data_IF_192042197528
#
_entry.id   IF_192042197528
#
_cell.length_a   1.000
_cell.length_b   1.000
_cell.length_c   1.000
_cell.angle_alpha   90.00
_cell.angle_beta   90.00
_cell.angle_gamma   90.00
#
_symmetry.space_group_name_H-M   'P 1'
#
loop_
_entity.id
_entity.type
_entity.pdbx_description
1 polymer ?
#
# COMPACT_ATOMS: atom_id res chain seq x y z
N UNK A 1 -55.86 -6.63 -21.11
CA UNK A 1 -55.09 -6.81 -21.14
C UNK A 1 -54.83 -8.23 -22.28
N UNK A 2 -53.35 -8.42 -22.56
CA UNK A 2 -52.96 -8.88 -23.48
C UNK A 2 -52.27 -10.46 -23.68
N UNK A 3 -52.71 -11.46 -23.87
CA UNK A 3 -51.76 -12.53 -23.57
C UNK A 3 -50.62 -12.88 -24.74
N UNK A 4 -49.50 -13.80 -24.02
CA UNK A 4 -48.48 -14.07 -24.55
C UNK A 4 -48.57 -15.62 -25.36
N UNK A 5 -48.74 -15.44 -26.54
CA UNK A 5 -48.81 -17.02 -27.44
C UNK A 5 -48.16 -17.30 -28.57
N UNK A 6 -47.04 -18.00 -28.50
CA UNK A 6 -46.55 -18.73 -29.27
C UNK A 6 -45.58 -18.08 -30.13
N UNK A 7 -45.39 -16.88 -30.32
CA UNK A 7 -44.52 -15.57 -31.06
C UNK A 7 -44.06 -14.91 -30.43
N UNK A 8 -43.55 -14.56 -29.28
CA UNK A 8 -43.08 -13.91 -27.95
C UNK A 8 -42.97 -12.49 -28.66
N UNK A 9 -42.55 -11.82 -30.53
CA UNK A 9 -42.30 -10.93 -30.87
C UNK A 9 -43.27 -10.60 -31.21
N UNK A 10 -44.67 -10.74 -31.17
CA UNK A 10 -45.76 -10.41 -31.76
C UNK A 10 -46.47 -9.45 -30.50
N UNK A 11 -46.13 -9.44 -29.14
CA UNK A 11 -46.85 -8.64 -28.38
C UNK A 11 -46.02 -7.27 -27.98
N UNK A 12 -46.43 -5.63 -28.53
CA UNK A 12 -45.75 -4.76 -28.37
C UNK A 12 -45.48 -4.59 -27.01
N UNK A 13 -45.85 -5.27 -25.63
CA UNK A 13 -45.01 -4.92 -24.67
C UNK A 13 -43.66 -5.77 -24.71
N UNK A 14 -43.91 -6.75 -24.89
CA UNK A 14 -42.42 -7.76 -25.18
C UNK A 14 -41.42 -7.22 -26.00
N UNK A 15 -42.37 -6.72 -27.05
CA UNK A 15 -41.34 -5.53 -28.03
C UNK A 15 -40.67 -4.60 -27.41
N UNK A 16 -41.27 -3.51 -26.90
CA UNK A 16 -40.78 -2.72 -26.02
C UNK A 16 -39.59 -3.10 -24.54
N UNK A 17 -40.18 -3.84 -24.22
CA UNK A 17 -38.75 -4.81 -23.35
C UNK A 17 -37.68 -5.12 -23.83
N UNK A 18 -37.74 -5.96 -24.95
CA UNK A 18 -36.55 -5.97 -25.83
C UNK A 18 -35.79 -4.93 -26.19
N UNK A 19 -36.51 -4.02 -26.71
CA UNK A 19 -35.59 -2.68 -26.86
C UNK A 19 -35.10 -2.12 -25.55
N UNK A 20 -35.90 -1.97 -24.43
CA UNK A 20 -34.86 -1.76 -23.68
C UNK A 20 -33.89 -2.42 -22.85
N UNK A 21 -33.68 -3.56 -23.34
CA UNK A 21 -32.37 -4.33 -22.57
C UNK A 21 -31.68 -3.88 -23.93
N UNK A 22 -31.44 -3.18 -24.73
CA UNK A 22 -30.93 -2.30 -25.69
C UNK A 22 -29.85 -0.83 -25.18
N UNK A 23 -28.47 -0.74 -25.43
CA UNK A 23 -28.15 0.32 -24.79
C UNK A 23 -28.32 1.40 -25.72
N UNK A 24 -28.64 3.05 -25.63
CA UNK A 24 -28.58 3.67 -26.67
C UNK A 24 -27.24 4.28 -27.23
N UNK A 25 -26.39 3.81 -26.73
CA UNK A 25 -24.86 4.62 -27.11
C UNK A 25 -24.46 3.76 -27.89
N UNK A 26 -24.55 2.33 -28.13
CA UNK A 26 -23.19 1.23 -28.82
C UNK A 26 -24.37 0.37 -29.42
N UNK A 27 -25.71 0.30 -29.43
CA UNK A 27 -26.82 -0.72 -29.26
C UNK A 27 -26.17 -2.10 -28.90
N UNK A 28 -25.58 -2.08 -27.86
CA UNK A 28 -25.45 -3.65 -27.30
C UNK A 28 -26.35 -3.75 -26.10
N UNK A 29 -26.29 -5.21 -26.11
CA UNK A 29 -26.91 -6.06 -24.77
C UNK A 29 -27.06 -4.97 -23.69
N UNK A 30 -27.80 -4.56 -22.25
CA UNK A 30 -27.83 -4.09 -21.46
C UNK A 30 -27.61 -5.50 -20.55
N UNK A 31 -26.62 -5.03 -18.98
CA UNK A 31 -26.16 -5.93 -18.21
C UNK A 31 -27.43 -6.19 -17.26
N UNK A 32 -27.42 -7.34 -16.73
CA UNK A 32 -28.48 -7.87 -15.67
C UNK A 32 -28.65 -6.80 -14.72
N UNK A 33 -28.07 -6.27 -14.00
CA UNK A 33 -28.53 -5.50 -13.01
C UNK A 33 -28.96 -3.95 -13.48
N UNK A 34 -28.15 -4.07 -14.73
CA UNK A 34 -28.92 -2.21 -15.22
C UNK A 34 -30.35 -2.59 -15.61
N UNK A 35 -30.65 -3.81 -16.47
CA UNK A 35 -31.96 -4.33 -17.00
C UNK A 35 -32.62 -4.39 -16.13
N UNK A 36 -32.92 -5.34 -14.77
CA UNK A 36 -33.24 -5.09 -14.09
C UNK A 36 -34.25 -4.41 -13.32
N UNK A 37 -33.33 -3.08 -12.89
CA UNK A 37 -34.10 -1.80 -12.46
C UNK A 37 -34.93 -1.05 -13.20
N UNK A 38 -34.96 -1.42 -14.56
CA UNK A 38 -35.82 -1.41 -15.47
C UNK A 38 -37.43 -1.83 -15.79
N UNK A 39 -37.01 -3.35 -15.28
CA UNK A 39 -37.86 -3.89 -15.89
C UNK A 39 -38.87 -3.95 -14.24
N UNK A 40 -38.22 -3.73 -12.78
CA UNK A 40 -38.91 -3.53 -11.98
C UNK A 40 -39.60 -2.28 -11.48
N UNK A 41 -39.38 -1.01 -12.80
CA UNK A 41 -40.12 0.06 -12.83
C UNK A 41 -41.08 -0.21 -13.34
N UNK A 42 -40.90 -0.86 -14.41
CA UNK A 42 -42.00 -1.29 -15.71
C UNK A 42 -43.33 -2.53 -14.59
N UNK A 43 -42.76 -3.53 -13.99
CA UNK A 43 -43.81 -4.15 -13.28
C UNK A 43 -44.36 -3.44 -12.36
N UNK A 44 -43.88 -2.15 -11.80
CA UNK A 44 -44.50 -1.53 -11.08
C UNK A 44 -45.97 -0.39 -11.60
N UNK A 45 -45.45 -0.02 -12.47
CA UNK A 45 -46.44 0.83 -13.62
C UNK A 45 -47.24 -0.04 -13.87
N UNK A 46 -47.53 -1.22 -14.08
CA UNK A 46 -48.59 -2.35 -14.72
C UNK A 46 -48.98 -2.98 -13.75
N UNK A 47 -48.71 -3.01 -12.80
CA UNK A 47 -49.39 -2.89 -11.75
C UNK A 47 -50.52 -2.02 -11.26
N UNK A 48 -50.08 -0.71 -10.92
CA UNK A 48 -50.52 0.57 -10.50
C UNK A 48 -51.84 0.77 -11.63
N UNK A 49 -51.09 0.87 -13.18
CA UNK A 49 -52.32 1.33 -13.98
C UNK A 49 -53.41 -0.06 -14.27
N UNK A 50 -53.52 -1.84 -13.63
CA UNK A 50 -54.33 -2.77 -13.64
C UNK A 50 -55.10 -2.68 -12.71
N UNK A 51 -54.02 -1.93 -11.38
CA UNK A 51 -55.31 -1.64 -10.42
C UNK A 51 -56.16 -0.67 -10.65
N UNK A 52 -56.04 0.37 -11.26
CA UNK A 52 -56.81 1.50 -11.62
C UNK A 52 -57.38 1.37 -12.69
N UNK A 53 -57.54 0.40 -13.41
CA UNK A 53 -58.02 0.20 -14.40
C UNK A 53 -59.45 -0.99 -14.39
N UNK A 54 -58.99 -1.99 -13.17
CA UNK A 54 -59.76 -3.23 -12.76
C UNK A 54 -60.88 -2.68 -11.72
N UNK A 55 -60.66 -2.16 -11.10
CA UNK A 55 -60.73 -1.40 -9.56
C UNK A 55 -60.49 0.19 -10.00
N UNK A 56 -61.38 1.13 -10.46
CA UNK A 56 -61.04 2.84 -10.72
C UNK A 56 -61.28 3.47 -9.07
N UNK A 57 -60.09 4.11 -8.53
CA UNK A 57 -60.53 5.05 -7.24
C UNK A 57 -61.36 6.13 -7.28
N UNK A 58 -61.95 6.60 -8.59
CA UNK A 58 -63.14 7.85 -8.59
C UNK A 58 -64.77 6.70 -8.08
N UNK A 59 -64.43 5.44 -8.17
CA UNK A 59 -65.75 4.94 -7.86
C UNK A 59 -65.78 4.20 -6.51
N UNK A 60 -64.85 4.36 -5.80
CA UNK A 60 -64.39 3.27 -4.39
C UNK A 60 -65.55 3.61 -3.79
N UNK A 61 -66.39 4.36 -3.31
CA UNK A 61 -68.00 4.02 -2.42
C UNK A 61 -68.77 3.16 -2.88
N UNK A 62 -68.51 2.98 -4.57
CA UNK A 62 -69.55 2.36 -5.35
C UNK A 62 -68.95 0.71 -5.33
N UNK A 63 -67.87 0.29 -5.00
CA UNK A 63 -67.40 -0.82 -5.39
C UNK A 63 -67.77 -1.99 -4.15
N UNK A 64 -68.92 -2.97 -4.44
CA UNK A 64 -68.82 -4.31 -3.70
C UNK A 64 -68.28 -5.35 -4.30
N UNK A 65 -68.98 -6.03 -3.80
CA UNK A 65 -68.10 -7.85 -4.02
C UNK A 65 -68.03 -8.12 -5.48
N UNK A 66 -69.17 -7.69 -6.13
CA UNK A 66 -69.00 -8.38 -7.59
C UNK A 66 -67.89 -7.86 -8.74
N UNK A 67 -67.55 -6.53 -8.41
CA UNK A 67 -66.38 -5.60 -9.20
C UNK A 67 -64.62 -6.40 -8.18
N UNK A 68 -64.79 -6.53 -6.84
CA UNK A 68 -63.93 -7.47 -6.29
C UNK A 68 -63.90 -8.72 -6.43
N UNK A 69 -64.54 -9.54 -6.84
CA UNK A 69 -64.76 -10.63 -7.75
C UNK A 69 -63.95 -10.50 -9.13
N UNK A 70 -64.67 -9.88 -9.85
CA UNK A 70 -64.20 -9.35 -11.14
C UNK A 70 -62.96 -9.10 -11.53
N UNK A 71 -62.25 -8.34 -10.01
CA UNK A 71 -60.56 -8.38 -10.25
C UNK A 71 -59.57 -9.49 -10.01
N UNK A 72 -60.08 -10.45 -8.89
CA UNK A 72 -59.84 -11.53 -8.51
C UNK A 72 -59.59 -12.85 -9.92
N UNK A 73 -60.82 -12.67 -10.50
CA UNK A 73 -61.00 -13.39 -12.24
C UNK A 73 -59.71 -12.41 -12.91
N UNK A 74 -59.50 -11.18 -13.22
CA UNK A 74 -59.01 -10.58 -14.10
C UNK A 74 -57.38 -10.81 -13.76
N UNK A 75 -57.00 -10.96 -12.39
CA UNK A 75 -56.20 -10.84 -11.97
C UNK A 75 -55.27 -12.33 -11.91
N UNK A 76 -56.05 -13.42 -11.80
CA UNK A 76 -55.69 -14.83 -12.02
C UNK A 76 -55.08 -15.07 -13.61
N UNK A 77 -56.10 -14.21 -14.29
CA UNK A 77 -55.62 -14.25 -15.67
C UNK A 77 -54.51 -13.55 -16.23
N UNK A 78 -54.33 -12.44 -15.56
CA UNK A 78 -53.41 -11.47 -16.66
C UNK A 78 -52.09 -10.55 -15.73
N UNK A 79 -52.39 -11.03 -14.31
CA UNK A 79 -51.80 -10.06 -13.32
C UNK A 79 -50.97 -11.52 -12.43
N UNK A 80 -51.58 -12.94 -11.97
CA UNK A 80 -50.63 -13.56 -11.25
C UNK A 80 -49.52 -14.20 -12.01
N UNK A 81 -48.50 -14.64 -11.09
CA UNK A 81 -47.41 -15.50 -11.92
C UNK A 81 -48.04 -17.20 -12.55
N UNK A 82 -47.44 -17.56 -13.33
CA UNK A 82 -47.65 -18.84 -14.27
C UNK A 82 -49.05 -18.57 -15.19
N UNK A 83 -49.43 -17.10 -15.39
CA UNK A 83 -50.23 -16.71 -16.07
C UNK A 83 -50.04 -16.82 -17.74
N UNK A 84 -50.66 -16.68 -18.44
CA UNK A 84 -49.96 -16.39 -20.10
C UNK A 84 -49.90 -15.00 -20.61
N UNK A 85 -50.05 -13.92 -19.05
CA UNK A 85 -49.86 -12.29 -19.27
C UNK A 85 -48.80 -11.93 -19.83
N UNK A 86 -48.43 -10.98 -20.06
CA UNK A 86 -47.47 -10.16 -19.64
C UNK A 86 -46.37 -9.66 -18.59
N UNK A 87 -47.16 -9.30 -17.31
CA UNK A 87 -47.02 -8.81 -16.38
C UNK A 87 -46.47 -10.50 -15.87
N UNK A 88 -46.29 -11.72 -15.72
CA UNK A 88 -46.00 -12.91 -15.52
C UNK A 88 -44.69 -12.84 -16.21
N UNK A 89 -44.57 -12.75 -17.09
CA UNK A 89 -43.65 -12.64 -18.18
C UNK A 89 -41.95 -11.73 -18.06
N UNK A 90 -42.30 -10.30 -17.68
CA UNK A 90 -42.05 -9.47 -16.53
C UNK A 90 -41.22 -9.80 -15.34
N UNK A 91 -42.51 -10.41 -14.24
CA UNK A 91 -41.80 -11.04 -13.43
C UNK A 91 -41.09 -12.16 -13.28
N UNK A 92 -40.88 -13.19 -14.27
CA UNK A 92 -40.17 -14.35 -14.34
C UNK A 92 -38.80 -13.87 -15.12
N UNK A 93 -38.59 -12.90 -16.00
CA UNK A 93 -37.29 -12.35 -16.48
C UNK A 93 -36.62 -11.08 -15.29
N UNK A 94 -37.41 -10.50 -14.56
CA UNK A 94 -36.80 -9.52 -13.36
C UNK A 94 -36.01 -10.81 -12.58
N UNK A 95 -36.79 -12.23 -12.11
CA UNK A 95 -36.23 -12.83 -10.78
C UNK A 95 -35.23 -13.44 -11.74
N UNK A 96 -35.45 -13.63 -12.77
CA UNK A 96 -33.89 -14.49 -13.71
C UNK A 96 -32.57 -13.16 -13.43
N UNK A 97 -32.79 -12.17 -13.81
CA UNK A 97 -32.01 -10.96 -14.20
C UNK A 97 -31.43 -10.67 -12.68
N UNK A 98 -32.10 -10.89 -11.33
CA UNK A 98 -31.54 -10.05 -10.10
C UNK A 98 -30.83 -11.82 -9.99
N UNK A 99 -31.30 -12.92 -10.10
CA UNK A 99 -30.67 -13.98 -10.11
C UNK A 99 -29.01 -13.80 -10.71
N UNK A 100 -28.93 -13.55 -12.00
CA UNK A 100 -27.85 -13.14 -12.31
C UNK A 100 -26.74 -12.10 -12.11
N UNK A 101 -27.64 -11.08 -11.24
CA UNK A 101 -26.99 -10.05 -10.86
C UNK A 101 -26.17 -10.32 -9.69
N UNK A 102 -27.25 -10.94 -8.30
CA UNK A 102 -26.58 -11.73 -7.35
C UNK A 102 -25.23 -12.67 -7.55
N UNK A 103 -25.46 -13.39 -8.57
CA UNK A 103 -24.26 -14.27 -8.20
C UNK A 103 -23.21 -13.39 -9.18
N UNK A 104 -23.44 -12.17 -9.91
CA UNK A 104 -22.42 -10.99 -10.34
C UNK A 104 -21.43 -10.15 -9.05
N UNK A 105 -22.96 -10.61 -8.30
CA UNK A 105 -21.75 -8.88 -7.13
C UNK A 105 -20.66 -9.58 -6.51
N UNK A 106 -20.09 -9.76 -7.25
CA UNK A 106 -17.86 -10.23 -6.84
C UNK A 106 -17.31 -9.63 -8.35
N UNK A 107 -17.68 -9.93 -9.17
CA UNK A 107 -17.33 -9.40 -10.18
C UNK A 107 -16.75 -8.00 -10.71
N UNK A 108 -17.84 -6.60 -10.24
CA UNK A 108 -17.83 -5.81 -10.72
C UNK A 108 -16.69 -4.79 -9.92
N UNK A 109 -16.36 -5.06 -8.84
CA UNK A 109 -15.36 -4.21 -7.95
C UNK A 109 -14.01 -4.51 -8.23
N UNK A 110 -13.21 -5.90 -7.97
CA UNK A 110 -12.20 -6.42 -8.11
C UNK A 110 -12.21 -7.46 -9.18
N UNK A 111 -11.13 -7.30 -10.38
CA UNK A 111 -10.87 -8.17 -11.23
C UNK A 111 -9.53 -8.29 -11.80
N UNK A 112 -8.91 -8.93 -12.05
CA UNK A 112 -7.43 -9.26 -12.32
C UNK A 112 -7.43 -9.29 -13.71
N UNK A 113 -6.45 -8.29 -14.64
CA UNK A 113 -6.46 -7.83 -16.01
C UNK A 113 -4.97 -8.61 -16.13
N UNK A 114 -4.50 -9.24 -17.87
CA UNK A 114 -3.08 -8.80 -18.20
C UNK A 114 -2.21 -10.29 -17.40
N UNK A 115 -3.10 -11.53 -17.14
CA UNK A 115 -2.31 -12.80 -16.26
C UNK A 115 -2.10 -12.75 -14.72
N UNK A 116 -2.81 -11.46 -14.09
CA UNK A 116 -2.58 -11.31 -12.80
C UNK A 116 -1.89 -10.55 -12.79
N UNK A 117 -1.14 -9.63 -13.06
CA UNK A 117 -0.20 -8.66 -13.60
C UNK A 117 -0.82 -6.84 -12.69
N UNK A 118 -1.96 -7.23 -13.69
CA UNK A 118 -2.87 -5.63 -12.78
C UNK A 118 -3.99 -5.91 -12.14
N UNK A 119 -4.55 -5.27 -11.05
CA UNK A 119 -5.78 -5.20 -10.19
C UNK A 119 -6.54 -4.13 -10.97
N UNK A 120 -7.76 -4.58 -11.29
CA UNK A 120 -8.83 -3.54 -11.65
C UNK A 120 -9.83 -3.38 -10.41
N UNK A 121 -9.64 -2.25 -9.56
CA UNK A 121 -10.84 -1.67 -8.49
C UNK A 121 -11.28 -0.45 -8.60
N UNK A 122 -12.37 -0.63 -8.58
CA UNK A 122 -13.82 -0.15 -9.40
C UNK A 122 -13.30 1.27 -10.44
N UNK A 123 -12.69 0.48 -11.19
CA UNK A 123 -12.25 0.69 -12.85
C UNK A 123 -10.97 1.13 -12.76
N UNK A 124 -10.16 1.52 -11.42
CA UNK A 124 -8.64 2.10 -11.28
C UNK A 124 -8.22 0.93 -11.75
N UNK A 125 -6.86 0.86 -12.42
CA UNK A 125 -5.94 0.02 -12.78
C UNK A 125 -4.88 0.40 -11.78
N UNK A 126 -4.42 -0.74 -10.80
CA UNK A 126 -3.53 -0.91 -10.31
C UNK A 126 -2.08 -1.94 -10.84
N UNK A 127 -1.25 -1.61 -11.79
CA UNK A 127 -0.62 -2.47 -11.92
C UNK A 127 0.57 -2.77 -10.14
N UNK A 128 0.60 -4.08 -10.27
CA UNK A 128 1.23 -4.72 -9.01
C UNK A 128 2.80 -4.75 -9.39
N UNK A 129 3.55 -4.38 -10.37
CA UNK A 129 5.15 -3.95 -9.79
C UNK A 129 4.86 -2.50 -9.55
N UNK A 130 3.93 -1.67 -9.71
CA UNK A 130 4.06 -0.19 -9.03
C UNK A 130 3.79 -0.39 -7.91
N UNK A 131 3.03 -1.21 -7.37
CA UNK A 131 2.59 -1.27 -6.07
C UNK A 131 3.46 -1.71 -4.89
N UNK A 132 3.91 -3.21 -5.59
CA UNK A 132 5.82 -3.17 -4.97
C UNK A 132 6.85 -2.39 -5.16
N UNK A 133 6.46 -1.58 -6.34
CA UNK A 133 7.81 -0.68 -5.95
C UNK A 133 7.21 0.75 -4.84
N UNK A 134 6.60 1.13 -4.90
CA UNK A 134 5.41 1.82 -3.99
C UNK A 134 6.07 1.81 -2.58
N UNK A 135 5.81 0.59 -1.94
CA UNK A 135 6.32 -0.37 -1.35
C UNK A 135 7.32 -0.28 -0.39
N UNK A 136 8.17 -0.70 -1.25
CA UNK A 136 9.54 -0.85 -0.92
C UNK A 136 10.21 0.86 -1.03
N UNK A 137 9.32 2.18 -1.95
CA UNK A 137 10.37 2.78 -1.91
C UNK A 137 9.85 3.50 -0.69
N UNK A 138 8.15 3.18 0.11
CA UNK A 138 8.12 3.91 1.50
C UNK A 138 8.86 3.28 2.49
N UNK A 139 9.07 1.88 2.44
CA UNK A 139 9.81 1.42 3.41
C UNK A 139 11.16 1.85 3.75
N UNK A 140 12.17 2.17 2.58
CA UNK A 140 13.48 2.99 2.39
C UNK A 140 13.04 3.99 3.27
N UNK A 141 12.32 4.69 2.97
CA UNK A 141 11.79 6.12 3.39
C UNK A 141 11.48 5.92 4.63
N UNK A 142 10.70 5.03 5.59
CA UNK A 142 10.77 4.99 6.79
C UNK A 142 12.34 4.45 7.49
N UNK A 143 12.44 3.29 6.72
CA UNK A 143 14.16 2.74 7.72
C UNK A 143 15.17 3.86 7.42
N UNK A 144 15.24 5.28 6.56
CA UNK A 144 16.17 6.46 6.65
C UNK A 144 15.63 7.40 7.65
N UNK A 145 14.35 7.56 7.35
CA UNK A 145 13.92 8.72 8.32
C UNK A 145 14.07 8.38 9.80
N UNK A 146 13.64 7.18 10.32
CA UNK A 146 13.79 6.91 11.70
C UNK A 146 14.70 6.06 12.52
N UNK A 147 15.90 5.63 11.32
CA UNK A 147 16.73 5.33 12.36
C UNK A 147 18.09 5.99 12.95
N UNK A 148 17.47 7.02 13.52
CA UNK A 148 18.39 8.28 14.46
C UNK A 148 18.61 9.44 13.08
N UNK A 149 19.78 9.68 13.24
CA UNK A 149 20.90 10.29 12.28
C UNK A 149 20.72 9.54 10.83
N UNK A 150 20.45 10.26 9.66
CA UNK A 150 20.44 9.84 8.62
C UNK A 150 21.72 9.75 7.93
N UNK A 151 21.77 8.45 7.48
CA UNK A 151 23.26 8.42 6.53
C UNK A 151 23.18 8.97 5.16
N UNK A 152 24.69 8.96 4.49
CA UNK A 152 24.38 9.37 3.24
C UNK A 152 23.42 8.65 2.66
N UNK A 153 23.34 9.12 1.30
CA UNK A 153 22.17 8.37 0.19
C UNK A 153 22.95 7.27 -0.45
N UNK A 154 24.46 7.27 -0.63
CA UNK A 154 25.19 6.16 -0.97
C UNK A 154 25.27 5.11 -0.26
N UNK A 155 25.18 5.30 1.21
CA UNK A 155 25.65 4.77 2.97
C UNK A 155 24.29 3.65 2.58
N UNK A 156 23.51 5.00 3.03
CA UNK A 156 22.08 3.86 3.01
C UNK A 156 21.42 2.81 1.40
N UNK A 157 22.01 3.84 0.73
CA UNK A 157 20.67 2.47 -0.57
C UNK A 157 22.12 1.45 -0.93
N UNK A 158 23.33 1.17 -0.12
CA UNK A 158 24.47 0.16 -0.37
C UNK A 158 24.25 -0.61 0.71
N UNK A 159 23.34 -0.21 1.71
CA UNK A 159 22.88 -1.94 2.90
C UNK A 159 22.98 -2.91 1.96
N UNK A 160 23.30 -4.27 2.83
CA UNK A 160 22.98 -5.32 2.01
C UNK A 160 22.27 -6.52 3.34
N UNK A 161 21.53 -7.24 2.92
CA UNK A 161 20.71 -7.99 3.74
C UNK A 161 21.74 -9.72 3.84
N UNK A 162 22.50 -10.06 3.30
CA UNK A 162 22.86 -11.31 2.98
C UNK A 162 24.51 -11.15 3.10
N UNK A 163 25.78 -11.58 3.48
CA UNK A 163 27.22 -11.46 3.35
C UNK A 163 27.31 -11.51 1.60
N UNK A 164 28.30 -10.78 0.68
CA UNK A 164 28.67 -10.68 -0.12
C UNK A 164 30.60 -11.60 -0.05
N UNK A 165 30.81 -11.78 -1.23
CA UNK A 165 32.03 -12.09 -1.21
C UNK A 165 32.97 -11.25 -0.63
N UNK A 166 33.07 -10.18 -0.52
CA UNK A 166 34.02 -8.86 -0.53
C UNK A 166 33.39 -8.13 0.79
N UNK A 167 32.43 -8.01 0.67
CA UNK A 167 31.62 -7.25 2.23
C UNK A 167 30.32 -8.03 2.74
N UNK A 168 30.60 -7.96 3.84
CA UNK A 168 29.61 -8.54 5.25
C UNK A 168 28.56 -7.93 5.10
N UNK A 169 26.94 -8.48 5.56
CA UNK A 169 25.94 -8.36 5.24
C UNK A 169 25.50 -6.66 6.25
N UNK A 170 24.51 -6.29 6.21
CA UNK A 170 24.70 -4.78 6.89
C UNK A 170 23.67 -4.48 8.10
N UNK A 171 23.16 -5.90 8.09
CA UNK A 171 21.25 -6.11 8.83
C UNK A 171 21.53 -7.11 9.53
N UNK A 172 20.87 -6.55 10.66
CA UNK A 172 21.32 -7.42 12.45
C UNK A 172 20.33 -7.06 13.35
N UNK A 173 20.22 -8.02 14.12
CA UNK A 173 19.01 -8.07 14.91
C UNK A 173 20.22 -7.98 16.53
N UNK A 174 20.19 -7.47 17.42
CA UNK A 174 20.18 -7.10 18.19
C UNK A 174 19.22 -6.69 20.03
N UNK A 175 19.21 -7.41 20.88
CA UNK A 175 18.44 -7.26 21.67
C UNK A 175 17.00 -7.16 21.74
N UNK A 176 16.28 -7.47 20.54
CA UNK A 176 14.98 -7.86 19.80
C UNK A 176 15.00 -6.31 18.99
N UNK A 177 16.25 -5.65 18.95
CA UNK A 177 15.98 -4.23 17.87
C UNK A 177 16.97 -4.92 16.59
N UNK A 178 16.03 -4.32 15.10
CA UNK A 178 16.69 -4.70 13.99
C UNK A 178 17.64 -2.87 13.95
N UNK A 179 18.85 -3.64 13.59
CA UNK A 179 20.12 -2.42 13.53
C UNK A 179 20.67 -3.17 12.32
N UNK A 180 20.18 -1.76 11.36
CA UNK A 180 21.56 -1.33 9.90
C UNK A 180 23.20 -0.61 10.04
N UNK A 181 24.03 -1.46 10.10
CA UNK A 181 25.65 -0.92 10.12
C UNK A 181 25.97 0.02 8.45
N UNK A 182 26.55 1.03 8.50
CA UNK A 182 26.93 1.81 7.73
C UNK A 182 28.44 1.75 7.86
N UNK A 183 29.13 1.70 6.95
CA UNK A 183 30.48 2.02 6.69
C UNK A 183 31.15 3.32 6.11
N UNK A 184 31.83 4.41 6.73
CA UNK A 184 32.13 5.30 6.02
C UNK A 184 33.50 5.11 6.11
N UNK A 185 33.37 5.41 4.53
CA UNK A 185 35.41 5.69 4.19
C UNK A 185 36.03 6.79 3.86
N UNK A 186 35.22 7.69 3.87
CA UNK A 186 36.37 9.20 3.36
C UNK A 186 37.23 9.58 3.92
N UNK A 187 38.23 8.68 5.17
CA UNK A 187 39.48 8.77 5.79
C UNK A 187 40.29 7.80 5.50
N UNK A 188 40.01 7.50 4.41
CA UNK A 188 41.14 6.51 3.31
C UNK A 188 42.24 7.31 3.40
N UNK A 189 42.50 8.48 4.14
CA UNK A 189 44.17 9.41 4.04
C UNK A 189 44.67 9.16 4.89
N UNK A 190 44.24 9.09 6.35
CA UNK A 190 44.78 9.24 7.69
C UNK A 190 44.46 8.26 8.84
N UNK A 191 44.03 7.14 9.10
CA UNK A 191 43.81 6.51 10.16
C UNK A 191 42.60 5.09 9.34
N UNK A 192 43.48 3.73 9.86
CA UNK A 192 43.24 2.46 9.28
C UNK A 192 42.31 2.32 9.87
N UNK A 193 41.30 2.76 10.05
CA UNK A 193 39.64 2.17 10.66
C UNK A 193 38.12 2.77 10.09
N UNK A 194 37.80 2.48 9.23
CA UNK A 194 36.53 3.20 8.83
C UNK A 194 35.42 3.25 10.03
N UNK A 195 34.69 4.22 9.94
CA UNK A 195 33.98 4.89 10.73
C UNK A 195 32.64 3.90 10.94
N UNK A 196 32.66 3.53 11.64
CA UNK A 196 31.05 2.18 12.16
C UNK A 196 30.08 2.94 12.75
N UNK A 197 29.19 3.17 11.85
CA UNK A 197 27.65 3.58 12.68
C UNK A 197 26.55 3.11 12.75
N UNK A 198 26.46 2.30 13.77
CA UNK A 198 24.65 1.23 13.87
C UNK A 198 23.31 2.34 14.23
N UNK A 199 22.24 1.64 13.57
CA UNK A 199 21.12 2.81 13.11
C UNK A 199 20.28 1.85 13.64
N UNK A 200 19.52 2.04 14.80
CA UNK A 200 18.74 1.03 15.62
C UNK A 200 17.32 1.58 14.72
N UNK A 201 16.28 0.67 14.56
CA UNK A 201 14.99 1.44 13.79
C UNK A 201 14.09 1.42 14.92
N UNK A 202 12.79 1.57 14.78
CA UNK A 202 11.71 1.72 15.80
C UNK A 202 11.46 0.25 15.73
N UNK A 203 10.53 -0.41 16.57
CA UNK A 203 10.46 -1.80 16.15
C UNK A 203 9.43 -2.51 15.36
N UNK A 204 8.47 -1.24 15.08
CA UNK A 204 7.32 -1.60 13.84
C UNK A 204 7.94 -1.29 12.56
N UNK A 205 9.27 -0.74 12.48
CA UNK A 205 9.81 -0.27 10.83
C UNK A 205 10.58 -1.36 11.29
N UNK A 206 11.36 -2.10 12.21
CA UNK A 206 12.24 -2.98 12.23
C UNK A 206 11.22 -4.43 11.84
N UNK A 207 10.29 -4.65 12.44
CA UNK A 207 9.46 -5.85 11.89
C UNK A 207 9.18 -6.18 10.43
N UNK A 208 8.64 -4.96 9.96
CA UNK A 208 8.36 -4.65 8.50
C UNK A 208 9.77 -4.65 8.05
N UNK A 209 10.81 -4.41 7.80
CA UNK A 209 12.44 -4.60 7.23
C UNK A 209 12.31 -6.07 7.83
N UNK A 210 12.32 -6.53 8.26
CA UNK A 210 12.22 -8.11 8.41
C UNK A 210 12.09 -8.82 8.09
N UNK A 211 10.21 -8.34 8.49
CA UNK A 211 8.99 -9.00 7.39
C UNK A 211 9.61 -9.12 5.67
N UNK A 212 9.51 -8.52 5.34
CA UNK A 212 10.33 -8.19 3.70
C UNK A 212 11.38 -8.83 3.53
N UNK A 213 12.79 -8.68 4.20
CA UNK A 213 13.89 -9.58 4.10
C UNK A 213 13.66 -11.49 3.85
N UNK A 214 12.48 -11.99 5.05
CA UNK A 214 12.55 -13.37 5.42
C UNK A 214 11.38 -13.66 4.50
N UNK A 215 10.54 -12.87 4.24
CA UNK A 215 9.14 -13.39 3.64
C UNK A 215 8.99 -13.21 2.20
N UNK A 216 9.27 -11.52 2.23
CA UNK A 216 8.55 -11.39 0.42
C UNK A 216 9.90 -11.19 -0.17
N UNK A 217 10.83 -10.69 0.19
CA UNK A 217 11.85 -10.93 -0.73
C UNK A 217 12.55 -12.49 -1.62
N UNK A 218 12.62 -13.51 -0.74
CA UNK A 218 12.87 -14.80 -1.14
C UNK A 218 11.50 -15.53 -1.51
N UNK A 219 10.40 -15.29 -1.50
CA UNK A 219 9.31 -15.53 -2.10
C UNK A 219 9.13 -14.96 -3.40
N UNK A 220 9.61 -13.60 -3.41
CA UNK A 220 9.25 -13.03 -4.94
C UNK A 220 10.67 -13.90 -5.79
N UNK A 221 11.76 -13.79 -5.58
CA UNK A 221 12.92 -14.63 -6.08
C UNK A 221 12.58 -16.19 -6.44
N UNK A 222 11.54 -16.90 -5.85
CA UNK A 222 11.37 -18.47 -5.75
C UNK A 222 10.44 -18.40 -7.04
N UNK A 223 8.88 -17.34 -6.91
CA UNK A 223 8.70 -16.91 -7.61
C UNK A 223 8.88 -16.30 -9.28
N UNK A 224 10.03 -15.67 -9.46
CA UNK A 224 10.56 -15.02 -10.52
C UNK A 224 11.25 -16.30 -10.99
N UNK A 225 12.03 -17.19 -10.18
CA UNK A 225 12.78 -18.15 -11.29
C UNK A 225 12.01 -19.14 -11.62
N UNK A 226 10.72 -19.81 -11.01
CA UNK A 226 9.56 -20.47 -11.97
C UNK A 226 8.96 -19.38 -13.06
N UNK A 227 8.87 -18.59 -13.26
CA UNK A 227 8.57 -17.95 -13.82
C UNK A 227 9.37 -17.65 -15.20
N UNK A 228 10.33 -17.62 -15.39
CA UNK A 228 11.47 -18.12 -16.08
C UNK A 228 11.87 -16.07 -16.21
N UNK A 229 12.06 -15.47 -15.27
CA UNK A 229 12.00 -14.25 -14.84
C UNK A 229 13.32 -13.46 -14.62
N UNK A 230 14.14 -14.84 -14.15
CA UNK A 230 15.41 -14.85 -13.77
C UNK A 230 15.79 -14.38 -12.19
N UNK A 231 16.75 -14.89 -11.92
CA UNK A 231 16.55 -15.06 -10.29
C UNK A 231 17.25 -13.55 -9.65
N UNK A 232 16.82 -13.32 -8.50
CA UNK A 232 17.09 -12.16 -7.60
C UNK A 232 18.40 -12.48 -7.19
N UNK A 233 19.78 -11.90 -7.90
CA UNK A 233 21.04 -12.04 -7.80
C UNK A 233 21.14 -10.92 -6.29
N UNK A 234 20.77 -9.55 -6.52
CA UNK A 234 21.34 -9.00 -5.83
C UNK A 234 21.47 -8.80 -4.14
N UNK A 235 22.64 -8.51 -4.09
CA UNK A 235 22.81 -8.77 -2.15
C UNK A 235 22.40 -7.14 -1.65
N UNK A 236 21.81 -6.81 -2.41
CA UNK A 236 21.41 -4.98 -1.15
C UNK A 236 20.17 -5.26 -1.22
N UNK A 237 19.81 -4.48 0.05
CA UNK A 237 18.08 -4.48 0.51
C UNK A 237 17.33 -3.38 -0.67
N UNK A 238 18.14 -1.92 -1.73
CA UNK A 238 17.26 -1.99 -2.40
C UNK A 238 17.99 -1.80 -3.76
N UNK A 239 17.68 -2.61 -4.59
CA UNK A 239 18.04 -2.88 -5.73
C UNK A 239 16.75 -3.39 -6.60
N UNK A 240 17.25 -2.64 -8.11
CA UNK A 240 16.43 -4.05 -8.81
C UNK A 240 16.37 -5.18 -9.21
N UNK A 241 16.08 -6.19 -10.15
CA UNK A 241 16.16 -7.72 -9.68
C UNK A 241 17.79 -7.64 -9.59
N UNK A 242 18.61 -7.54 -10.73
CA UNK A 242 20.50 -6.97 -9.91
C UNK A 242 20.65 -5.76 -9.67
N UNK A 243 20.62 -4.45 -10.17
CA UNK A 243 20.80 -3.31 -9.81
C UNK A 243 20.59 -2.37 -8.66
N UNK A 244 21.59 -2.08 -7.85
CA UNK A 244 21.39 -1.16 -6.49
C UNK A 244 20.52 -0.09 -6.89
N UNK A 245 19.69 0.28 -6.22
CA UNK A 245 19.31 1.95 -5.95
C UNK A 245 20.57 3.20 -5.94
N UNK A 246 20.11 4.06 -6.81
CA UNK A 246 20.77 5.11 -6.50
C UNK A 246 20.56 6.00 -5.86
N UNK A 247 21.40 7.47 -5.25
CA UNK A 247 20.95 8.70 -4.23
C UNK A 247 20.02 9.42 -5.73
N UNK A 248 19.47 9.39 -6.86
CA UNK A 248 18.60 10.47 -6.74
C UNK A 248 17.12 9.91 -6.73
N UNK A 249 17.14 8.61 -6.93
CA UNK A 249 16.09 7.75 -6.43
C UNK A 249 15.46 8.23 -4.78
N UNK A 250 16.54 8.22 -3.96
CA UNK A 250 16.33 8.27 -2.61
C UNK A 250 15.73 10.20 -2.89
N UNK A 251 16.56 10.81 -3.30
CA UNK A 251 16.13 12.18 -3.55
C UNK A 251 14.99 12.45 -4.10
N UNK A 252 14.05 11.83 -4.81
CA UNK A 252 12.77 11.97 -5.44
C UNK A 252 11.97 11.29 -4.66
N UNK A 253 12.28 10.38 -3.38
CA UNK A 253 11.30 10.06 -2.25
C UNK A 253 11.00 10.99 -1.26
N UNK A 254 12.33 11.30 -0.96
CA UNK A 254 12.36 12.26 -0.01
C UNK A 254 11.82 13.85 -0.63
N UNK A 255 12.01 14.15 -1.59
CA UNK A 255 11.35 15.75 -2.13
C UNK A 255 9.82 15.27 -2.53
N UNK A 256 9.63 14.28 -2.60
CA UNK A 256 7.79 13.87 -2.94
C UNK A 256 6.71 13.86 -1.24
N UNK A 257 8.18 12.94 -0.27
CA UNK A 257 6.71 13.09 1.17
C UNK A 257 7.20 13.98 2.00
N UNK A 258 8.33 15.18 2.02
CA UNK A 258 8.90 16.23 2.30
C UNK A 258 7.76 17.19 1.60
N UNK A 259 7.76 17.21 0.65
CA UNK A 259 6.97 18.08 -0.05
C UNK A 259 5.25 17.74 0.26
N UNK A 260 4.84 16.69 0.58
CA UNK A 260 3.23 16.37 0.62
C UNK A 260 3.19 16.50 1.86
N UNK A 261 4.25 16.17 3.03
CA UNK A 261 3.90 15.79 4.31
C UNK A 261 4.02 17.44 5.11
N UNK A 262 5.42 17.90 4.81
CA UNK A 262 5.99 19.33 5.00
C UNK A 262 5.85 20.60 4.67
N UNK A 263 5.37 19.98 3.31
CA UNK A 263 4.96 22.02 2.80
C UNK A 263 6.80 21.83 1.61
N UNK A 264 7.34 21.37 2.29
CA UNK A 264 8.87 21.54 1.19
C UNK A 264 9.58 20.44 1.23
N UNK A 265 9.97 20.50 -0.35
CA UNK A 265 10.80 19.70 -0.56
C UNK A 265 12.22 19.25 -0.37
N UNK A 266 12.39 19.01 0.40
CA UNK A 266 13.98 18.56 0.69
C UNK A 266 14.53 17.26 0.13
N UNK A 267 16.01 17.70 -0.43
CA UNK A 267 16.46 16.28 -0.86
C UNK A 267 17.15 15.78 -0.01
N UNK A 268 18.13 15.08 -0.49
CA UNK A 268 18.73 14.13 0.37
C UNK A 268 19.87 15.00 1.51
N UNK A 269 21.13 15.93 0.69
CA UNK A 269 21.73 16.59 1.61
C UNK A 269 21.07 17.43 2.41
N UNK A 270 19.88 18.50 2.21
CA UNK A 270 18.75 19.23 2.76
C UNK A 270 18.37 18.61 3.79
N UNK A 271 17.43 17.24 3.50
CA UNK A 271 16.93 16.55 4.73
C UNK A 271 17.68 16.46 5.94
N UNK A 272 19.05 15.75 6.09
CA UNK A 272 20.22 15.28 6.62
C UNK A 272 20.75 16.52 6.99
N UNK A 273 20.93 17.56 6.86
CA UNK A 273 20.56 19.56 7.51
C UNK A 273 19.93 19.20 8.94
N UNK A 274 18.52 18.95 8.35
CA UNK A 274 17.58 19.68 8.69
C UNK A 274 17.10 18.44 10.16
N UNK A 275 17.29 17.22 9.88
CA UNK A 275 17.56 16.57 10.93
C UNK A 275 18.22 16.49 11.95
N UNK A 276 19.57 16.67 11.50
CA UNK A 276 21.01 17.01 12.16
C UNK A 276 20.16 18.23 13.42
N UNK A 277 19.65 19.49 12.34
CA UNK A 277 19.72 20.75 13.27
C UNK A 277 18.47 20.16 14.33
N UNK A 278 17.27 19.42 14.09
CA UNK A 278 16.36 18.60 15.24
C UNK A 278 16.69 18.08 16.05
N UNK A 279 17.64 17.14 15.90
CA UNK A 279 18.05 16.31 16.93
C UNK A 279 18.97 16.82 17.78
N UNK A 280 19.84 18.11 17.12
CA UNK A 280 20.32 18.99 18.51
C UNK A 280 19.81 19.51 19.53
N UNK A 281 18.99 20.29 18.69
CA UNK A 281 17.41 20.69 19.26
C UNK A 281 16.77 20.03 20.54
N UNK A 282 16.02 19.12 20.37
CA UNK A 282 15.19 18.04 20.59
C UNK A 282 15.51 16.83 21.22
N UNK A 283 16.82 16.11 20.82
CA UNK A 283 17.40 15.09 21.09
C UNK A 283 18.48 15.27 21.97
N UNK A 284 19.25 15.59 21.56
CA UNK A 284 20.67 15.93 22.35
C UNK A 284 21.76 16.64 22.05
N UNK A 285 22.17 18.06 22.19
CA UNK A 285 23.38 19.16 21.63
C UNK A 285 24.06 18.43 20.96
N UNK A 286 24.77 17.12 21.37
CA UNK A 286 25.57 16.33 20.57
C UNK A 286 25.22 15.18 19.41
N UNK A 287 23.84 15.47 19.32
CA UNK A 287 23.52 14.74 17.95
C UNK A 287 24.55 15.10 16.76
N UNK A 288 25.07 13.95 15.82
CA UNK A 288 25.81 13.79 15.02
C UNK A 288 27.19 14.64 14.94
N UNK A 289 27.68 15.58 15.94
CA UNK A 289 28.78 16.25 16.32
C UNK A 289 29.98 15.39 15.85
N UNK A 290 30.16 14.38 15.75
CA UNK A 290 31.85 13.90 14.85
C UNK A 290 31.11 13.49 13.22
N UNK A 291 30.48 13.56 12.95
CA UNK A 291 29.89 13.12 11.74
C UNK A 291 29.68 14.33 10.60
N UNK A 292 30.04 15.61 11.64
CA UNK A 292 30.17 16.57 10.53
C UNK A 292 31.17 17.32 10.64
N UNK A 293 32.03 17.37 11.20
CA UNK A 293 33.29 17.98 11.09
C UNK A 293 34.09 17.60 10.20
N UNK A 294 33.81 16.54 9.13
CA UNK A 294 35.06 16.66 8.28
C UNK A 294 34.42 16.77 7.30
N UNK A 295 32.52 17.45 6.54
CA UNK A 295 32.05 17.87 5.86
C UNK A 295 31.94 19.08 5.13
N UNK A 296 32.47 20.14 6.28
CA UNK A 296 32.11 21.93 5.74
C UNK A 296 33.73 22.20 6.07
N UNK A 297 34.33 21.98 5.10
CA UNK A 297 35.26 23.24 5.12
C UNK A 297 34.54 24.59 4.69
N UNK A 298 34.55 25.52 6.14
CA UNK A 298 33.89 26.69 6.44
C UNK A 298 32.50 26.68 6.36
N UNK A 299 32.14 26.32 7.61
CA UNK A 299 31.12 27.80 8.51
C UNK A 299 31.55 27.29 10.05
N UNK A 300 32.23 28.87 10.16
CA UNK A 300 33.03 28.88 11.77
C UNK A 300 31.49 29.73 12.33
N UNK A 301 30.83 28.61 13.12
CA UNK A 301 30.34 28.92 14.55
C UNK A 301 31.01 29.00 15.24
N UNK A 302 30.13 30.13 16.40
CA UNK A 302 31.29 30.55 17.19
C UNK A 302 31.24 29.42 18.43
N UNK A 303 32.91 29.00 18.40
CA UNK A 303 33.16 28.30 20.12
C UNK A 303 32.06 28.70 21.26
N UNK A 304 31.54 28.19 21.30
CA UNK A 304 31.18 28.10 23.22
C UNK A 304 32.08 27.16 23.67
N UNK A 305 32.97 27.42 24.11
CA UNK A 305 34.03 26.52 25.27
C UNK A 305 33.35 26.56 26.45
N UNK A 306 32.35 25.05 26.19
CA UNK A 306 32.30 24.20 27.46
C UNK A 306 33.47 22.35 27.16
N UNK A 307 34.32 22.86 28.13
CA UNK A 307 34.63 21.47 28.05
C UNK A 307 33.85 20.64 29.21
N UNK A 308 33.81 19.30 28.27
CA UNK A 308 33.51 17.97 28.75
C UNK A 308 32.28 17.82 29.65
N UNK A 309 32.02 16.84 29.33
CA UNK A 309 32.00 14.91 29.75
C UNK A 309 31.57 14.44 28.98
N UNK A 310 32.39 14.16 27.88
CA UNK A 310 32.73 13.09 27.58
C UNK A 310 33.95 12.73 26.31
N UNK A 311 34.91 12.49 26.94
CA UNK A 311 36.87 12.32 26.82
C UNK A 311 36.41 10.92 26.80
N UNK A 312 35.30 10.47 26.46
CA UNK A 312 35.31 8.67 26.00
C UNK A 312 34.40 8.44 25.17
N UNK A 313 35.43 8.05 24.25
CA UNK A 313 35.87 6.92 22.80
C UNK A 313 36.66 7.61 22.21
N UNK A 314 37.59 8.50 22.24
CA UNK A 314 38.55 8.79 21.31
C UNK A 314 40.12 8.11 21.76
N UNK A 315 40.41 6.50 21.46
CA UNK A 315 41.76 6.28 21.38
C UNK A 315 42.33 6.16 22.30
N UNK A 316 41.95 6.13 23.60
CA UNK A 316 43.12 5.44 24.50
C UNK A 316 42.17 4.05 25.22
N UNK A 317 42.15 2.99 24.42
CA UNK A 317 42.04 1.62 25.39
C UNK A 317 42.96 1.41 26.11
N UNK A 318 42.77 1.92 27.37
CA UNK A 318 43.75 1.29 28.57
C UNK A 318 43.22 0.00 28.55
N UNK A 319 44.53 -0.86 28.12
CA UNK A 319 44.22 -2.26 27.94
C UNK A 319 43.94 -2.81 29.47
N UNK A 320 42.71 -2.38 30.19
CA UNK A 320 42.28 -3.08 31.09
C UNK A 320 40.49 -3.07 31.43
N UNK A 321 39.93 -2.36 30.57
CA UNK A 321 38.41 -2.20 30.05
C UNK A 321 37.94 -3.89 29.69
N UNK A 322 38.94 -4.66 28.83
CA UNK A 322 37.94 -5.75 27.77
C UNK A 322 37.93 -6.59 28.66
N UNK A 323 37.23 -6.89 30.38
CA UNK A 323 36.98 -8.41 30.64
C UNK A 323 35.80 -8.07 31.22
N UNK A 324 35.07 -7.40 31.19
CA UNK A 324 33.43 -7.43 31.50
C UNK A 324 32.05 -7.62 30.80
N UNK A 325 31.79 -8.68 30.74
CA UNK A 325 29.97 -9.07 29.92
C UNK A 325 30.63 -9.53 28.23
N UNK A 326 30.31 -10.67 28.64
CA UNK A 326 30.73 -12.12 27.12
C UNK A 326 29.69 -11.33 26.13
N UNK A 327 30.33 -11.67 24.81
CA UNK A 327 29.73 -11.94 23.56
C UNK A 327 29.38 -11.05 22.90
N UNK A 328 29.98 -10.54 22.12
CA UNK A 328 29.83 -9.43 20.63
C UNK A 328 30.54 -8.83 19.66
N UNK A 329 31.75 -9.22 19.67
CA UNK A 329 32.95 -8.96 19.09
C UNK A 329 33.22 -9.02 17.62
N UNK A 330 32.28 -10.67 17.30
CA UNK A 330 32.11 -11.41 15.91
C UNK A 330 31.42 -11.07 15.21
N UNK A 331 30.42 -10.18 15.59
CA UNK A 331 28.85 -10.20 14.79
C UNK A 331 29.48 -9.27 12.99
N UNK A 332 30.32 -7.99 13.79
CA UNK A 332 31.11 -6.92 12.52
C UNK A 332 32.22 -6.63 12.62
N UNK A 333 33.75 -6.64 12.22
CA UNK A 333 34.99 -6.34 12.15
C UNK A 333 34.80 -4.76 12.39
N UNK A 334 35.28 -4.31 13.57
CA UNK A 334 35.35 -2.97 14.25
C UNK A 334 33.89 -2.29 14.74
N UNK A 335 32.92 -3.52 14.86
CA UNK A 335 31.97 -2.69 15.63
C UNK A 335 31.64 -3.13 16.72
N UNK A 336 32.21 -2.27 17.80
CA UNK A 336 33.20 -2.20 19.44
C UNK A 336 31.62 -2.30 19.92
N UNK A 337 31.22 -2.66 21.23
CA UNK A 337 30.13 -2.42 22.33
C UNK A 337 29.89 -0.34 22.39
N UNK A 338 31.15 -0.33 22.56
CA UNK A 338 30.78 1.69 23.14
C UNK A 338 30.21 2.09 22.09
N UNK A 339 30.64 1.25 20.62
CA UNK A 339 29.49 1.97 19.25
C UNK A 339 28.02 1.27 19.45
N UNK A 340 27.35 0.49 20.21
CA UNK A 340 25.83 -0.18 20.28
C UNK A 340 25.73 0.78 21.96
N UNK A 341 26.54 1.16 22.81
CA UNK A 341 25.92 1.98 24.14
C UNK A 341 25.88 3.16 23.93
N UNK A 342 26.25 3.65 22.65
CA UNK A 342 26.11 5.19 22.41
C UNK A 342 25.33 5.38 21.09
N UNK A 343 25.16 4.54 20.38
CA UNK A 343 24.28 4.64 19.47
C UNK A 343 22.69 4.44 19.75
N UNK A 344 22.68 2.88 20.48
CA UNK A 344 20.84 2.81 20.60
C UNK A 344 20.61 3.57 21.63
N UNK A 345 21.21 4.51 22.49
CA UNK A 345 20.30 5.30 23.36
C UNK A 345 19.66 6.34 22.74
N UNK A 346 20.96 7.02 21.51
CA UNK A 346 20.38 7.86 20.34
C UNK A 346 19.18 7.61 19.74
N UNK A 347 19.68 6.39 18.79
CA UNK A 347 18.16 6.29 17.92
C UNK A 347 16.88 6.10 19.19
N UNK A 348 16.99 5.55 20.11
CA UNK A 348 15.95 5.41 20.87
C UNK A 348 15.46 6.73 20.92
N UNK A 349 15.93 7.86 21.78
CA UNK A 349 15.71 9.24 22.49
C UNK A 349 14.91 10.15 20.32
N UNK A 350 15.47 9.74 19.69
CA UNK A 350 15.37 10.02 18.33
C UNK A 350 13.64 9.45 18.36
N UNK A 351 13.63 7.95 18.17
CA UNK A 351 12.16 7.47 17.98
C UNK A 351 11.31 8.05 18.88
N UNK A 352 11.12 8.07 20.58
CA UNK A 352 10.72 9.03 20.99
C UNK A 352 10.09 10.73 20.64
N UNK A 353 10.83 11.51 20.10
CA UNK A 353 10.63 12.10 19.50
C UNK A 353 9.39 12.47 17.83
N UNK A 354 9.80 11.09 17.50
CA UNK A 354 9.21 11.22 16.14
C UNK A 354 7.94 10.05 15.92
N UNK A 355 7.54 9.70 17.21
CA UNK A 355 6.52 9.03 17.86
C UNK A 355 5.26 9.85 18.68
#
# INVERSE_FOLDING_TARGET
MQHVSGSNFVNPAIYFMAILGITPEHGTLREAQDYSYMLAELVYCVRVISLELLLPSKNGDLQGIPEIQNFFVERKKYLQDGSMGVLPCMISLLAYGKNIAMDYGNVGSVFWAEGNRVMVLHGARIVMDNFRAMFRKLLLFCVHVTGGQPARGTEVLSLRFKNGCVRPRNFFLLDGYVMTVTYYNKTDAEWDRPKIIPRFQPWRVGQLLSSYLVYDQPLAALIGDELGDGSFESEYIWANKSEPWHTPKLTSILKQRTGQDLGQELGTLQFRHATVGIGRRFVENCFAKDYYKDETGDVEEPEVATEDPLELSAGRGSALGARRYAVRSELVKHLTQDNIDTFRPLSQSWHVFSD
#
